data_IF_600277569148
#
_entry.id   IF_600277569148
#
_cell.length_a   1.000
_cell.length_b   1.000
_cell.length_c   1.000
_cell.angle_alpha   90.00
_cell.angle_beta   90.00
_cell.angle_gamma   90.00
#
_symmetry.space_group_name_H-M   'P 1'
#
loop_
_entity.id
_entity.type
_entity.pdbx_description
1 polymer ?
#
# COMPACT_ATOMS: atom_id res chain seq x y z
N UNK A 1 -18.30 14.27 4.33
CA UNK A 1 -17.92 14.48 3.24
C UNK A 1 -16.89 14.57 3.00
N UNK A 2 -15.98 13.41 3.36
CA UNK A 2 -13.93 13.57 3.25
C UNK A 2 -13.13 13.87 2.32
N UNK A 3 -14.22 13.89 1.04
CA UNK A 3 -13.52 14.19 -0.17
C UNK A 3 -13.26 16.03 -0.18
N UNK A 4 -12.85 16.03 1.14
CA UNK A 4 -12.05 17.73 1.19
C UNK A 4 -11.02 17.43 -0.08
N UNK A 5 -10.94 18.37 -0.83
CA UNK A 5 -9.90 18.15 -2.18
C UNK A 5 -8.84 17.44 -1.68
N UNK A 6 -8.68 16.27 -2.69
CA UNK A 6 -7.14 15.77 -2.28
C UNK A 6 -6.45 16.29 -3.78
N UNK A 7 -5.78 17.22 -3.63
CA UNK A 7 -5.17 18.04 -5.12
C UNK A 7 -4.16 17.56 -5.04
N UNK A 8 -2.94 17.06 -4.36
CA UNK A 8 -1.99 16.78 -4.45
C UNK A 8 -1.43 15.76 -4.07
N UNK A 9 -0.48 14.55 -3.87
CA UNK A 9 0.07 13.13 -3.55
C UNK A 9 0.30 13.41 -2.34
N UNK A 10 0.61 14.40 -1.42
CA UNK A 10 1.00 15.17 -0.17
C UNK A 10 -0.40 14.99 0.90
N UNK A 11 -1.36 15.25 0.00
CA UNK A 11 -2.70 15.36 0.41
C UNK A 11 -3.41 14.28 0.86
N UNK A 12 -3.06 12.65 -0.16
CA UNK A 12 -3.40 11.48 -0.45
C UNK A 12 -2.76 11.21 0.82
N UNK A 13 -1.28 10.95 0.96
CA UNK A 13 -0.82 10.27 1.82
C UNK A 13 -0.22 10.85 2.91
N UNK A 14 -1.23 11.77 3.31
CA UNK A 14 -0.75 12.82 4.53
C UNK A 14 -1.84 11.78 5.32
N UNK A 15 -2.69 10.95 4.97
CA UNK A 15 -3.67 10.15 6.38
C UNK A 15 -3.15 8.67 6.46
N UNK A 16 -2.33 8.24 5.59
CA UNK A 16 -1.98 6.77 6.06
C UNK A 16 -0.53 7.02 6.77
N UNK A 17 0.19 8.36 6.70
CA UNK A 17 1.07 8.75 7.17
C UNK A 17 0.79 8.99 8.93
N UNK A 18 -0.70 9.96 9.31
CA UNK A 18 -1.15 9.82 10.10
C UNK A 18 -1.59 8.59 11.11
N UNK A 19 -2.25 7.55 10.24
CA UNK A 19 -2.66 6.25 11.27
C UNK A 19 -1.85 5.93 11.38
N UNK A 20 -0.38 5.68 10.75
CA UNK A 20 0.86 4.51 11.11
C UNK A 20 1.99 5.66 11.78
N UNK A 21 1.83 6.71 11.82
CA UNK A 21 2.23 7.52 13.27
C UNK A 21 1.74 7.01 14.19
N UNK A 22 0.38 7.36 14.87
CA UNK A 22 -0.71 7.26 15.78
C UNK A 22 -0.79 5.87 16.02
N UNK A 23 -0.35 5.04 15.38
CA UNK A 23 -0.02 3.23 15.72
C UNK A 23 1.02 2.77 16.61
N UNK A 24 1.97 4.14 16.23
CA UNK A 24 3.38 4.10 16.91
C UNK A 24 4.09 2.92 15.45
N UNK A 25 3.34 2.39 14.66
CA UNK A 25 4.24 1.25 13.55
C UNK A 25 5.64 2.04 13.05
N UNK A 26 6.00 3.41 12.67
CA UNK A 26 6.52 4.22 12.45
C UNK A 26 8.18 4.23 13.82
N UNK A 27 7.54 4.57 14.77
CA UNK A 27 8.55 4.76 15.67
C UNK A 27 9.10 3.34 16.49
N UNK A 28 7.94 2.30 16.39
CA UNK A 28 8.34 1.12 17.12
C UNK A 28 9.47 0.10 15.73
N UNK A 29 9.04 -0.04 14.87
CA UNK A 29 9.45 -0.70 13.46
C UNK A 29 10.56 -0.02 12.68
N UNK A 30 11.74 0.44 12.74
CA UNK A 30 12.49 1.58 11.82
C UNK A 30 12.78 1.07 10.40
N UNK A 31 12.46 -0.40 9.96
CA UNK A 31 12.24 -0.61 8.51
C UNK A 31 11.57 -0.38 8.19
N UNK A 32 10.23 -0.97 8.51
CA UNK A 32 9.26 -0.65 8.28
C UNK A 32 9.17 0.81 7.73
N UNK A 33 9.50 1.75 8.70
CA UNK A 33 9.35 3.39 8.55
C UNK A 33 10.10 3.63 7.21
N UNK A 34 11.48 3.12 6.91
CA UNK A 34 11.95 3.27 5.67
C UNK A 34 11.02 3.31 4.88
N UNK A 35 11.11 2.02 4.63
CA UNK A 35 10.03 0.92 3.58
C UNK A 35 8.55 2.45 3.19
N UNK A 36 8.09 2.38 4.33
CA UNK A 36 7.27 3.67 3.90
C UNK A 36 7.55 4.78 3.31
N UNK A 37 8.31 5.46 3.80
CA UNK A 37 8.65 6.82 3.31
C UNK A 37 9.33 6.35 1.80
N UNK A 38 10.02 5.51 1.39
CA UNK A 38 10.42 4.84 0.10
C UNK A 38 9.18 4.64 -0.99
N UNK A 39 8.31 4.14 -0.21
CA UNK A 39 6.59 3.99 -0.86
C UNK A 39 6.24 5.61 -1.20
N UNK A 40 6.53 6.58 -0.34
CA UNK A 40 6.02 7.62 -0.69
C UNK A 40 6.64 8.64 -1.37
N UNK A 41 8.14 8.50 -1.49
CA UNK A 41 8.72 8.80 -2.58
C UNK A 41 8.88 8.36 -3.99
N UNK A 42 8.57 6.74 -3.97
CA UNK A 42 8.11 6.75 -5.11
C UNK A 42 6.73 6.80 -5.75
N UNK A 43 5.71 7.42 -4.78
CA UNK A 43 4.35 7.31 -5.11
C UNK A 43 4.54 8.68 -6.15
N UNK A 44 5.24 9.79 -5.32
CA UNK A 44 5.41 11.24 -5.61
C UNK A 44 6.36 10.80 -7.19
N UNK A 45 7.42 10.42 -7.00
CA UNK A 45 7.96 10.07 -8.50
C UNK A 45 7.05 9.91 -9.77
N UNK A 46 6.30 8.79 -9.29
CA UNK A 46 5.16 8.56 -10.38
C UNK A 46 4.18 9.44 -11.05
N UNK A 47 3.73 9.92 -9.75
CA UNK A 47 2.67 11.03 -10.23
C UNK A 47 3.26 11.75 -10.66
N UNK A 48 4.25 12.87 -10.95
CA UNK A 48 5.20 13.85 -11.15
C UNK A 48 5.32 13.49 -12.92
N UNK A 49 5.80 12.39 -12.95
CA UNK A 49 5.97 11.76 -14.16
C UNK A 49 5.27 11.51 -15.66
N UNK A 50 5.06 12.74 -16.02
CA UNK A 50 3.95 12.91 -17.34
C UNK A 50 4.46 12.45 -18.48
N UNK A 51 5.69 11.79 -18.83
CA UNK A 51 6.12 10.87 -19.64
C UNK A 51 5.48 9.36 -20.12
N UNK A 52 4.89 8.96 -18.80
CA UNK A 52 4.39 7.55 -19.06
C UNK A 52 3.07 7.75 -19.93
N UNK A 53 2.63 6.58 -20.34
CA UNK A 53 1.55 6.74 -20.78
C UNK A 53 0.11 6.61 -19.58
N UNK A 54 -1.38 6.75 -19.98
CA UNK A 54 -1.89 7.05 -18.61
C UNK A 54 -1.84 5.47 -17.47
N UNK A 55 -2.34 4.76 -18.65
CA UNK A 55 -2.67 3.35 -17.76
C UNK A 55 -1.40 2.46 -17.24
N UNK A 56 -0.20 2.88 -17.83
CA UNK A 56 1.30 2.61 -16.82
C UNK A 56 1.40 3.16 -15.38
N UNK A 57 1.27 4.43 -15.77
CA UNK A 57 1.15 5.62 -15.09
C UNK A 57 0.63 4.87 -13.43
N UNK A 58 -0.89 5.01 -14.11
CA UNK A 58 -2.13 4.21 -12.91
C UNK A 58 -2.11 2.71 -12.14
N UNK A 59 -1.26 2.04 -12.97
CA UNK A 59 -0.69 0.63 -12.64
C UNK A 59 0.33 0.63 -11.72
N UNK A 60 1.25 1.44 -11.81
CA UNK A 60 2.43 2.17 -11.26
C UNK A 60 2.17 3.10 -9.98
N UNK A 61 1.16 3.46 -9.92
CA UNK A 61 0.57 4.32 -8.83
C UNK A 61 -0.46 2.98 -7.43
N UNK A 62 -1.27 2.52 -8.13
CA UNK A 62 -1.82 1.34 -8.00
C UNK A 62 -0.81 0.24 -7.06
N UNK A 63 0.05 0.19 -7.74
CA UNK A 63 1.03 -0.88 -7.19
C UNK A 63 1.64 -0.53 -5.77
N UNK A 64 1.96 0.63 -5.87
CA UNK A 64 2.41 1.27 -4.30
C UNK A 64 1.71 1.52 -3.31
N UNK A 65 0.36 1.61 -3.74
CA UNK A 65 -0.74 2.75 -3.42
C UNK A 65 -1.21 1.24 -2.12
N UNK A 66 -1.42 -0.03 -2.90
CA UNK A 66 -1.61 -1.46 -2.24
C UNK A 66 -0.58 -1.71 -1.36
N UNK A 67 0.60 -1.50 -1.32
CA UNK A 67 1.96 -1.76 -0.67
C UNK A 67 1.17 -0.95 0.73
N UNK A 68 1.08 0.41 0.60
CA UNK A 68 0.42 0.97 1.71
C UNK A 68 -0.88 0.83 2.49
N UNK A 69 -1.53 -0.08 1.68
CA UNK A 69 -3.04 0.29 1.83
C UNK A 69 -2.75 -1.55 3.18
N UNK A 70 -2.05 -2.26 2.44
CA UNK A 70 -1.74 -3.30 3.43
C UNK A 70 -1.13 -3.52 4.20
N UNK A 71 -0.01 -2.54 4.83
CA UNK A 71 0.62 -1.83 5.95
C UNK A 71 -0.56 -1.37 6.74
N UNK A 72 -1.62 -0.55 5.86
CA UNK A 72 -2.29 0.01 7.02
C UNK A 72 -3.49 -1.16 7.77
N UNK A 73 -3.62 -1.92 6.85
CA UNK A 73 -4.46 -2.86 7.27
C UNK A 73 -4.06 -4.29 8.42
N UNK A 74 -2.51 -4.16 8.24
CA UNK A 74 -1.84 -5.31 9.49
C UNK A 74 -1.98 -3.87 10.77
N UNK A 75 -1.38 -3.00 10.69
CA UNK A 75 -2.08 -1.63 11.76
C UNK A 75 -3.03 -1.71 12.44
N UNK A 76 -4.28 -2.04 11.44
CA UNK A 76 -5.57 -2.13 11.96
C UNK A 76 -5.98 -3.41 12.81
N UNK A 77 -5.21 -4.05 12.56
CA UNK A 77 -5.66 -5.90 12.42
C UNK A 77 -4.59 -5.97 14.23
N UNK A 78 -3.50 -5.30 14.24
CA UNK A 78 -2.42 -5.67 15.07
C UNK A 78 -2.92 -5.12 16.57
N UNK A 79 -2.89 -6.03 17.62
CA UNK A 79 -3.17 -5.53 18.80
C UNK A 79 -2.39 -5.16 19.77
N UNK A 80 -1.28 -5.78 19.42
CA UNK A 80 0.03 -5.74 20.50
C UNK A 80 0.94 -5.60 20.04
N UNK A 81 1.82 -6.50 19.35
CA UNK A 81 3.52 -6.55 18.80
C UNK A 81 2.72 -7.07 17.59
N UNK A 82 3.17 -5.57 15.97
CA UNK A 82 3.17 -6.53 14.55
C UNK A 82 3.83 -7.98 14.58
N UNK A 83 4.69 -7.87 15.01
CA UNK A 83 6.09 -8.79 14.49
C UNK A 83 5.83 -10.35 15.33
N UNK A 84 5.35 -10.24 16.54
CA UNK A 84 4.75 -11.38 17.31
C UNK A 84 3.43 -11.90 16.81
N UNK A 85 2.69 -10.92 16.42
CA UNK A 85 1.17 -11.40 16.20
C UNK A 85 1.13 -12.14 14.71
N UNK A 86 1.80 -11.67 13.97
CA UNK A 86 2.25 -12.75 12.35
C UNK A 86 3.10 -13.35 12.45
N UNK A 87 3.64 -13.35 13.40
CA UNK A 87 5.54 -14.43 13.46
C UNK A 87 6.23 -14.13 12.68
N UNK A 88 6.69 -12.88 12.10
CA UNK A 88 7.53 -12.34 10.97
C UNK A 88 8.22 -11.47 11.70
N UNK A 89 9.66 -11.17 11.06
CA UNK A 89 10.41 -9.77 11.53
C UNK A 89 9.92 -9.24 10.43
N UNK A 90 10.43 -7.54 10.69
CA UNK A 90 10.27 -6.32 9.58
C UNK A 90 10.50 -6.72 8.20
N UNK A 91 11.29 -7.41 7.99
CA UNK A 91 12.33 -7.78 6.17
C UNK A 91 10.91 -8.52 5.86
N UNK A 92 10.58 -9.71 6.98
CA UNK A 92 9.89 -10.91 6.13
C UNK A 92 8.57 -10.39 5.91
N UNK A 93 7.98 -9.28 6.82
CA UNK A 93 6.97 -8.27 6.42
C UNK A 93 6.89 -7.81 5.39
N UNK A 94 7.83 -6.51 5.27
CA UNK A 94 8.84 -5.91 4.08
C UNK A 94 8.06 -7.01 2.68
N UNK A 95 8.68 -7.89 2.54
CA UNK A 95 8.93 -8.85 1.43
C UNK A 95 7.62 -9.41 1.10
N UNK A 96 6.29 -10.12 2.16
CA UNK A 96 5.16 -10.54 1.96
C UNK A 96 4.08 -8.98 1.56
N UNK A 97 4.61 -8.11 2.06
CA UNK A 97 3.95 -6.33 1.19
C UNK A 97 4.47 -6.57 -0.55
N UNK A 98 5.20 -6.85 -0.51
CA UNK A 98 6.19 -6.64 -1.60
C UNK A 98 5.52 -7.72 -2.98
N UNK A 99 5.45 -8.93 -2.19
CA UNK A 99 4.95 -10.25 -3.10
C UNK A 99 3.12 -10.24 -3.62
N UNK A 100 2.91 -9.74 -2.51
CA UNK A 100 1.17 -10.04 -2.33
C UNK A 100 0.46 -8.38 -2.91
N UNK A 101 0.87 -7.45 -2.97
CA UNK A 101 0.63 -6.31 -3.41
C UNK A 101 -0.52 -6.21 -4.34
N UNK A 102 0.18 -7.05 -5.46
CA UNK A 102 -0.89 -6.90 -7.12
C UNK A 102 -1.88 -8.01 -6.46
N UNK A 103 -2.25 -8.65 -5.37
CA UNK A 103 -3.87 -9.39 -5.73
C UNK A 103 -4.55 -8.34 -4.49
N UNK A 104 -4.55 -7.57 -4.10
CA UNK A 104 -4.80 -6.55 -2.74
C UNK A 104 -5.96 -5.93 -3.31
N UNK A 105 -6.43 -5.38 -4.69
CA UNK A 105 -6.97 -5.07 -5.15
C UNK A 105 -8.57 -6.02 -5.56
N UNK A 106 -8.20 -7.22 -5.87
CA UNK A 106 -8.12 -8.55 -6.47
C UNK A 106 -9.71 -8.96 -4.55
N UNK A 107 -8.41 -8.64 -4.09
CA UNK A 107 -9.19 -9.37 -2.77
C UNK A 107 -10.30 -8.34 -2.26
N UNK A 108 -10.00 -7.44 -2.33
CA UNK A 108 -11.40 -6.41 -2.22
C UNK A 108 -12.47 -6.96 -2.82
N UNK A 109 -12.30 -7.68 -4.15
CA UNK A 109 -13.45 -7.53 -4.60
C UNK A 109 -14.13 -9.35 -4.34
N UNK A 110 -13.47 -9.87 -3.49
CA UNK A 110 -14.05 -11.24 -3.09
C UNK A 110 -13.49 -12.21 -3.80
N UNK A 111 -12.66 -11.59 -4.75
CA UNK A 111 -11.74 -13.01 -5.62
C UNK A 111 -10.05 -13.43 -4.98
N UNK A 112 -10.04 -14.60 -4.52
CA UNK A 112 -9.43 -14.82 -4.15
C UNK A 112 -7.91 -14.98 -5.11
N UNK A 113 -6.45 -15.09 -3.99
CA UNK A 113 -5.17 -15.45 -4.79
C UNK A 113 -5.47 -16.90 -6.20
N UNK A 114 -5.71 -17.53 -5.66
CA UNK A 114 -6.58 -19.18 -6.30
C UNK A 114 -7.65 -18.72 -7.50
N UNK A 115 -8.16 -17.73 -7.44
CA UNK A 115 -9.41 -17.54 -8.88
C UNK A 115 -8.45 -16.64 -9.81
N UNK A 116 -8.84 -16.57 -10.98
CA UNK A 116 -8.81 -16.20 -12.19
C UNK A 116 -9.51 -15.33 -12.40
N UNK A 117 -9.04 -13.78 -12.50
CA UNK A 117 -9.76 -12.46 -12.58
C UNK A 117 -10.98 -12.67 -13.38
N UNK A 118 -12.08 -11.81 -12.62
CA UNK A 118 -13.46 -11.80 -13.54
C UNK A 118 -13.02 -11.60 -15.08
N UNK A 119 -13.83 -12.22 -15.94
CA UNK A 119 -13.07 -11.65 -17.39
C UNK A 119 -13.36 -10.18 -17.81
N UNK A 120 -14.31 -10.00 -16.66
CA UNK A 120 -15.02 -8.40 -16.97
C UNK A 120 -14.39 -7.38 -16.49
N UNK A 121 -13.27 -7.76 -15.27
CA UNK A 121 -12.66 -6.88 -14.37
C UNK A 121 -11.20 -6.70 -15.02
N UNK A 122 -10.72 -5.82 -14.87
CA UNK A 122 -9.38 -5.26 -14.89
C UNK A 122 -8.32 -4.13 -14.11
N UNK A 123 -7.93 -5.52 -13.07
CA UNK A 123 -6.97 -4.80 -11.71
C UNK A 123 -5.47 -4.31 -12.56
N UNK A 124 -5.36 -2.80 -12.34
CA UNK A 124 -4.33 -2.25 -13.14
C UNK A 124 -3.65 -2.53 -12.17
N UNK A 125 -3.21 -2.88 -10.64
CA UNK A 125 -2.28 -2.92 -10.45
C UNK A 125 -1.52 -4.60 -10.16
N UNK A 126 -2.68 -5.28 -11.08
CA UNK A 126 -1.50 -6.97 -11.07
C UNK A 126 -0.51 -6.83 -12.14
N UNK A 127 0.89 -6.75 -12.35
CA UNK A 127 1.62 -7.13 -12.94
C UNK A 127 2.76 -8.21 -12.30
#
# INVERSE_FOLDING_TARGET
>A
MLAKKISEPNDYLAYSKKVLTTSGILVTYPKLAVYYFELCRAFNSVYKDRSKPFFDQMSALLSIDAQIQILLDLTETTRTDLCQEIGMNEEEVISMIRNDHKYYYRELTGVSRDQDPRWCLIYLSEE
#
